data_IF_619513518693
#
_entry.id   IF_619513518693
#
_cell.length_a   1.000
_cell.length_b   1.000
_cell.length_c   1.000
_cell.angle_alpha   90.00
_cell.angle_beta   90.00
_cell.angle_gamma   90.00
#
_symmetry.space_group_name_H-M   'P 1'
#
loop_
_entity.id
_entity.type
_entity.pdbx_description
1 polymer ?
#
# COMPACT_ATOMS: atom_id res chain seq x y z
N UNK A 1 5.08 -4.39 -23.28
CA UNK A 1 5.78 -4.12 -22.19
C UNK A 1 5.77 -4.93 -21.01
N UNK A 2 6.73 -5.52 -20.19
CA UNK A 2 6.33 -6.67 -19.42
C UNK A 2 7.32 -5.83 -18.01
N UNK A 3 6.82 -6.16 -16.70
CA UNK A 3 7.96 -5.65 -15.61
C UNK A 3 8.90 -6.69 -15.65
N UNK A 4 10.22 -6.06 -15.44
CA UNK A 4 12.20 -6.89 -15.70
C UNK A 4 12.17 -6.79 -14.58
N UNK A 5 11.41 -5.99 -13.54
CA UNK A 5 12.53 -5.63 -12.25
C UNK A 5 11.78 -4.72 -11.73
N UNK A 6 11.49 -4.35 -9.98
CA UNK A 6 10.78 -4.10 -8.87
C UNK A 6 12.10 -3.63 -7.92
N UNK A 7 12.04 -2.21 -7.77
CA UNK A 7 12.65 -1.91 -6.00
C UNK A 7 11.80 -0.90 -4.93
N UNK A 8 12.57 -1.61 -4.46
CA UNK A 8 11.67 -0.70 -2.94
C UNK A 8 13.34 -0.07 -2.05
N UNK A 9 13.30 1.34 -2.10
CA UNK A 9 14.16 1.82 -0.94
C UNK A 9 13.34 2.11 0.41
N UNK A 10 13.83 1.75 1.16
CA UNK A 10 13.68 2.24 2.24
C UNK A 10 11.85 2.00 3.11
N UNK A 11 11.58 0.65 2.41
CA UNK A 11 10.18 0.03 2.72
C UNK A 11 9.89 -0.05 4.30
N UNK A 12 9.27 0.92 5.12
CA UNK A 12 8.64 0.84 6.03
C UNK A 12 9.79 1.52 7.05
N UNK A 13 10.38 2.16 6.04
CA UNK A 13 11.49 3.06 6.64
C UNK A 13 12.79 2.37 6.76
N UNK A 14 12.88 0.89 5.90
CA UNK A 14 14.02 0.24 6.51
C UNK A 14 14.78 -0.69 5.80
N UNK A 15 13.81 -1.17 4.76
CA UNK A 15 13.99 -2.68 4.07
C UNK A 15 14.35 -1.96 2.83
N UNK A 16 15.17 -2.66 2.02
CA UNK A 16 15.36 -2.28 0.31
C UNK A 16 15.73 -3.51 0.00
N UNK A 17 14.49 -3.53 -0.85
CA UNK A 17 14.17 -4.66 -2.06
C UNK A 17 14.14 -4.29 -3.35
N UNK A 18 15.13 -5.60 -3.93
CA UNK A 18 14.90 -5.51 -5.67
C UNK A 18 14.45 -7.35 -5.96
N UNK A 19 13.72 -6.94 -6.41
CA UNK A 19 12.75 -8.24 -7.09
C UNK A 19 13.08 -8.30 -9.06
N UNK A 20 13.95 -9.36 -9.21
CA UNK A 20 13.56 -9.71 -10.58
C UNK A 20 12.69 -10.51 -11.07
N UNK A 21 12.02 -10.01 -12.00
CA UNK A 21 10.97 -10.90 -12.92
C UNK A 21 11.34 -11.98 -13.32
N UNK A 22 10.64 -13.20 -13.91
CA UNK A 22 11.23 -14.35 -14.56
C UNK A 22 10.47 -13.91 -15.84
N UNK A 23 11.70 -13.49 -17.09
CA UNK A 23 10.73 -12.87 -18.60
C UNK A 23 10.58 -14.26 -19.39
N UNK A 24 11.33 -15.56 -19.22
CA UNK A 24 11.02 -16.92 -19.78
C UNK A 24 10.07 -17.22 -19.51
N UNK A 25 9.79 -17.60 -18.12
CA UNK A 25 8.44 -18.25 -17.98
C UNK A 25 7.11 -17.82 -17.37
N UNK A 26 7.00 -16.50 -17.50
CA UNK A 26 5.86 -15.31 -17.00
C UNK A 26 5.46 -15.44 -15.49
N UNK A 27 6.17 -16.45 -14.38
CA UNK A 27 5.70 -16.74 -13.29
C UNK A 27 6.98 -16.25 -12.34
N UNK A 28 6.98 -15.29 -11.30
CA UNK A 28 7.63 -15.22 -10.47
C UNK A 28 7.26 -15.57 -8.97
N UNK A 29 8.03 -16.47 -8.00
CA UNK A 29 7.88 -16.61 -6.66
C UNK A 29 8.96 -16.07 -5.65
N UNK A 30 7.89 -15.30 -4.94
CA UNK A 30 8.54 -14.25 -3.79
C UNK A 30 8.24 -15.06 -2.72
N UNK A 31 9.40 -15.53 -2.06
CA UNK A 31 9.96 -16.11 -0.63
C UNK A 31 10.60 -15.31 -0.24
N UNK A 32 10.25 -15.70 1.17
CA UNK A 32 10.95 -15.02 2.68
C UNK A 32 10.24 -14.98 3.87
N UNK A 33 10.89 -14.37 4.40
CA UNK A 33 10.30 -14.38 6.25
C UNK A 33 8.94 -13.74 6.24
N UNK A 34 7.83 -13.55 6.95
CA UNK A 34 6.77 -12.96 7.58
C UNK A 34 7.16 -11.55 7.79
N UNK A 35 6.47 -10.75 7.29
CA UNK A 35 6.50 -9.32 8.01
C UNK A 35 7.60 -8.46 6.86
N UNK A 36 8.50 -9.11 6.08
CA UNK A 36 9.38 -8.53 5.14
C UNK A 36 8.58 -7.54 3.92
N UNK A 37 7.44 -7.70 4.07
CA UNK A 37 6.70 -6.72 2.99
C UNK A 37 6.19 -7.41 1.71
N UNK A 38 6.00 -8.75 1.72
CA UNK A 38 5.92 -9.86 0.63
C UNK A 38 4.29 -9.19 -0.46
N UNK A 39 4.01 -9.41 0.51
CA UNK A 39 2.16 -9.09 -0.07
C UNK A 39 2.19 -7.16 -0.50
N UNK A 40 3.01 -6.44 0.43
CA UNK A 40 2.43 -4.71 0.25
C UNK A 40 3.02 -4.47 -1.10
N UNK A 41 4.51 -5.36 -1.30
CA UNK A 41 5.19 -5.31 -2.74
C UNK A 41 4.23 -5.78 -3.96
N UNK A 42 3.40 -6.24 -3.99
CA UNK A 42 2.19 -6.72 -4.30
C UNK A 42 1.51 -6.44 -4.91
N UNK A 43 0.77 -5.79 -3.60
CA UNK A 43 -0.37 -4.81 -3.58
C UNK A 43 -0.42 -3.60 -4.23
N UNK A 44 1.23 -2.57 -3.92
CA UNK A 44 1.92 -1.78 -4.45
C UNK A 44 2.33 -1.84 -6.46
N UNK A 45 2.15 -2.70 -6.32
CA UNK A 45 2.67 -3.24 -8.17
C UNK A 45 1.13 -2.81 -8.74
N UNK A 46 0.03 -3.78 -8.06
CA UNK A 46 -1.30 -3.57 -8.50
C UNK A 46 -1.95 -2.27 -8.19
N UNK A 47 -1.86 -1.30 -7.45
CA UNK A 47 -2.06 -0.21 -7.37
C UNK A 47 -1.67 0.96 -7.87
N UNK A 48 -0.28 0.47 -8.12
CA UNK A 48 0.55 1.55 -9.74
C UNK A 48 -0.11 1.30 -10.66
N UNK A 49 -0.83 -0.01 -11.27
CA UNK A 49 -1.48 -0.32 -12.38
C UNK A 49 -2.69 -0.08 -12.50
N UNK A 50 -3.40 -0.33 -11.19
CA UNK A 50 -4.61 0.00 -11.04
C UNK A 50 -4.74 1.80 -11.01
N UNK A 51 -3.86 2.76 -10.69
CA UNK A 51 -4.37 3.67 -10.68
C UNK A 51 -4.77 4.10 -9.14
N UNK A 52 -4.65 3.10 -8.43
CA UNK A 52 -4.76 3.19 -7.08
C UNK A 52 -3.83 4.08 -5.75
N UNK A 53 -3.42 5.10 -6.35
CA UNK A 53 -2.65 6.32 -5.30
C UNK A 53 -2.83 6.22 -3.92
N UNK A 54 -4.30 6.19 -3.50
CA UNK A 54 -4.18 6.00 -2.46
C UNK A 54 -3.54 4.91 -0.75
N UNK A 55 -3.56 3.54 -1.66
CA UNK A 55 -2.53 2.52 -0.93
C UNK A 55 -1.57 3.71 -0.82
N UNK A 56 -0.26 3.90 -2.01
CA UNK A 56 1.23 4.21 -1.81
C UNK A 56 1.31 5.22 -1.03
N UNK A 57 0.36 6.08 -1.53
CA UNK A 57 0.41 7.56 -0.11
C UNK A 57 0.55 7.15 0.60
N UNK A 58 0.27 6.09 1.37
CA UNK A 58 -0.02 6.05 2.96
C UNK A 58 1.00 5.41 3.10
N UNK A 59 1.82 4.36 1.99
CA UNK A 59 3.02 3.37 2.44
C UNK A 59 3.91 4.23 2.64
N UNK A 60 4.96 3.53 3.68
CA UNK A 60 6.48 4.31 4.07
C UNK A 60 7.69 3.94 3.23
N UNK A 61 7.73 4.68 2.37
CA UNK A 61 8.97 4.44 1.28
C UNK A 61 10.07 5.52 1.13
N UNK A 62 10.69 5.47 0.16
CA UNK A 62 12.07 6.21 0.08
C UNK A 62 11.31 6.75 -1.69
N UNK A 63 11.69 5.03 -2.15
CA UNK A 63 11.56 5.15 -3.95
C UNK A 63 11.15 3.83 -3.71
N UNK A 64 10.11 3.29 -5.51
CA UNK A 64 9.38 2.63 -5.67
C UNK A 64 9.60 2.62 -6.95
N UNK A 65 10.45 1.63 -7.28
CA UNK A 65 11.00 1.68 -9.23
C UNK A 65 10.26 0.67 -9.78
N UNK A 66 9.62 0.72 -10.88
CA UNK A 66 9.73 -0.52 -11.83
C UNK A 66 10.26 -0.14 -12.65
N UNK A 67 10.79 -1.14 -13.61
CA UNK A 67 11.33 -1.34 -14.70
C UNK A 67 10.99 -1.95 -15.17
N UNK A 68 11.20 -2.01 -16.70
CA UNK A 68 10.37 -2.47 -17.76
C UNK A 68 10.74 -3.63 -19.17
N UNK A 69 10.80 -4.10 -19.74
CA UNK A 69 11.68 -5.26 -20.80
C UNK A 69 12.02 -4.48 -21.68
N UNK A 70 11.61 -2.98 -21.76
CA UNK A 70 12.30 -2.32 -22.95
C UNK A 70 13.19 -1.15 -22.32
N UNK A 71 13.57 -1.59 -21.74
CA UNK A 71 14.66 -0.04 -20.36
C UNK A 71 13.73 0.62 -19.77
N UNK A 72 12.51 0.79 -20.05
CA UNK A 72 11.80 2.01 -19.44
C UNK A 72 11.78 1.93 -17.77
N UNK A 73 11.70 2.98 -17.34
CA UNK A 73 11.31 2.74 -15.67
C UNK A 73 10.62 3.99 -15.30
N UNK A 74 9.79 3.46 -14.32
CA UNK A 74 8.49 4.04 -13.54
C UNK A 74 9.04 4.55 -11.64
N UNK A 75 9.14 5.41 -11.23
CA UNK A 75 10.12 5.93 -10.23
C UNK A 75 9.29 6.55 -9.56
N UNK A 76 8.11 6.10 -8.55
CA UNK A 76 7.63 7.04 -7.46
C UNK A 76 8.43 7.36 -6.17
N UNK A 77 8.00 8.41 -6.09
CA UNK A 77 8.79 9.18 -4.53
C UNK A 77 7.40 9.88 -4.01
N UNK A 78 8.13 10.29 -2.62
CA UNK A 78 7.27 10.80 -1.76
C UNK A 78 7.87 12.49 -1.92
N UNK A 79 7.18 13.11 -1.59
CA UNK A 79 7.47 14.53 -1.71
C UNK A 79 8.55 15.13 0.06
N UNK A 80 9.81 15.82 -0.42
CA UNK A 80 10.36 16.32 0.94
C UNK A 80 10.39 17.27 1.93
N UNK A 81 9.39 18.31 1.06
CA UNK A 81 9.00 19.46 2.00
C UNK A 81 7.81 19.15 2.87
N UNK A 82 7.66 20.32 3.38
CA UNK A 82 6.47 19.37 4.73
C UNK A 82 4.86 20.41 3.87
N UNK A 83 5.37 21.00 2.90
CA UNK A 83 4.00 21.48 2.36
C UNK A 83 3.53 20.17 1.03
N UNK A 84 4.54 19.61 1.17
CA UNK A 84 4.20 18.29 -0.22
C UNK A 84 5.12 17.20 0.82
N UNK A 85 4.37 17.51 2.18
CA UNK A 85 4.33 15.52 2.21
C UNK A 85 2.99 14.69 2.37
N UNK A 86 3.30 13.47 1.64
CA UNK A 86 2.03 12.90 1.33
C UNK A 86 1.82 12.96 -0.12
N UNK A 87 2.73 14.38 -0.56
CA UNK A 87 2.68 14.18 -2.38
C UNK A 87 3.37 12.93 -3.15
N UNK A 88 2.18 12.21 -4.10
CA UNK A 88 3.32 11.27 -4.90
C UNK A 88 3.83 11.90 -6.05
N UNK A 89 5.23 11.47 -6.58
CA UNK A 89 5.51 12.29 -7.60
C UNK A 89 6.39 11.02 -8.89
N UNK A 90 5.68 10.71 -9.91
CA UNK A 90 6.04 9.80 -10.81
C UNK A 90 7.02 10.49 -11.82
N UNK A 91 8.39 9.98 -11.91
CA UNK A 91 9.12 10.51 -12.75
C UNK A 91 9.60 8.76 -13.46
N UNK A 92 9.23 9.05 -15.07
CA UNK A 92 9.85 8.16 -15.93
C UNK A 92 11.27 8.61 -16.30
N UNK A 93 11.88 7.55 -16.57
CA UNK A 93 13.60 7.62 -17.19
C UNK A 93 13.65 6.26 -17.95
N UNK A 94 14.98 5.83 -17.96
CA UNK A 94 15.27 4.90 -18.64
C UNK A 94 16.29 3.98 -17.55
N UNK A 95 16.42 2.73 -17.54
CA UNK A 95 16.81 2.07 -16.02
C UNK A 95 16.58 2.64 -14.62
N UNK A 96 15.73 2.99 -14.67
CA UNK A 96 16.05 3.49 -12.98
C UNK A 96 16.86 5.00 -12.96
N UNK A 97 17.20 5.29 -14.32
CA UNK A 97 18.49 6.39 -14.05
C UNK A 97 18.37 7.85 -14.97
N UNK A 98 17.98 8.66 -15.26
CA UNK A 98 17.52 9.92 -16.07
C UNK A 98 15.71 9.69 -16.20
N UNK A 99 15.44 10.44 -14.94
CA UNK A 99 14.42 10.86 -14.69
C UNK A 99 14.03 12.02 -15.58
N UNK A 100 13.61 12.03 -16.93
CA UNK A 100 13.22 13.00 -17.76
C UNK A 100 11.66 13.82 -17.79
N UNK A 101 10.86 13.33 -16.99
CA UNK A 101 9.31 13.63 -16.76
C UNK A 101 9.39 13.36 -15.63
N UNK A 102 9.22 14.68 -14.60
CA UNK A 102 8.48 14.39 -13.27
C UNK A 102 6.79 14.77 -13.16
N UNK A 103 5.92 13.85 -12.86
CA UNK A 103 4.56 14.13 -12.56
C UNK A 103 3.80 14.04 -11.26
N UNK A 104 3.34 15.31 -10.59
CA UNK A 104 2.54 15.63 -9.37
C UNK A 104 1.79 14.30 -9.53
N UNK A 105 1.42 13.09 -8.93
CA UNK A 105 0.12 12.47 -8.75
C UNK A 105 -0.59 13.00 -7.83
N UNK A 106 -1.86 14.20 -8.33
CA UNK A 106 -2.68 14.53 -7.03
C UNK A 106 -4.12 13.38 -7.09
N UNK A 107 -3.53 13.03 -5.32
CA UNK A 107 -4.68 12.25 -5.23
C UNK A 107 -5.55 12.94 -4.21
N UNK A 108 -6.98 12.93 -5.17
CA UNK A 108 -8.19 13.97 -4.48
C UNK A 108 -8.62 12.99 -2.94
N UNK A 109 -7.52 12.18 -1.96
CA UNK A 109 -7.79 12.06 -0.88
C UNK A 109 -7.42 13.40 0.08
N UNK A 110 -8.76 14.08 0.56
CA UNK A 110 -8.83 14.63 1.65
C UNK A 110 -8.17 13.80 2.62
N UNK A 111 -7.04 14.54 3.01
CA UNK A 111 -5.90 14.15 3.70
C UNK A 111 -6.55 13.71 4.77
N UNK A 112 -7.57 12.81 5.19
CA UNK A 112 -8.18 12.75 6.39
C UNK A 112 -6.85 12.23 7.43
N UNK A 113 -6.53 13.30 8.52
CA UNK A 113 -5.57 13.46 9.12
C UNK A 113 -5.45 12.07 10.19
N UNK A 114 -4.32 11.96 10.37
CA UNK A 114 -4.28 10.78 11.35
C UNK A 114 -5.27 10.84 12.40
N UNK A 115 -5.27 11.58 12.92
CA UNK A 115 -6.42 11.45 14.46
C UNK A 115 -7.57 11.33 14.04
N UNK A 116 -8.20 11.74 12.61
CA UNK A 116 -9.79 11.25 11.81
C UNK A 116 -9.35 10.02 12.14
N UNK A 117 -8.73 9.09 11.28
CA UNK A 117 -8.29 7.76 10.48
C UNK A 117 -8.31 6.73 12.33
N UNK A 118 -7.71 7.62 13.46
CA UNK A 118 -7.82 7.08 14.78
C UNK A 118 -9.14 6.75 15.32
N UNK A 119 -9.69 7.88 15.23
CA UNK A 119 -11.14 8.48 15.37
C UNK A 119 -12.57 7.22 14.65
N UNK A 120 -12.19 7.24 13.62
CA UNK A 120 -12.82 6.39 12.80
C UNK A 120 -12.24 4.94 13.35
N UNK A 121 -10.90 4.56 13.36
CA UNK A 121 -11.27 2.92 13.59
C UNK A 121 -11.44 3.03 15.46
N UNK A 122 -11.15 3.57 15.90
CA UNK A 122 -12.14 3.60 17.58
C UNK A 122 -13.67 3.60 17.81
N UNK A 123 -14.34 4.21 16.54
CA UNK A 123 -15.64 4.19 16.60
C UNK A 123 -16.50 2.94 15.78
N UNK A 124 -15.66 2.58 14.66
CA UNK A 124 -16.33 1.52 13.86
C UNK A 124 -15.28 -0.16 15.48
N UNK A 125 -14.40 0.25 15.98
CA UNK A 125 -14.46 -0.95 16.93
C UNK A 125 -15.24 -0.58 18.14
N UNK A 126 -15.93 0.47 18.50
CA UNK A 126 -16.89 0.82 19.76
C UNK A 126 -17.77 0.32 19.18
N UNK A 127 -18.73 0.37 17.75
CA UNK A 127 -20.05 -0.16 17.18
C UNK A 127 -19.82 -1.89 17.37
N UNK A 128 -18.66 -2.71 16.74
CA UNK A 128 -18.40 -3.66 16.75
C UNK A 128 -18.80 -4.45 17.82
N UNK A 129 -17.77 -3.83 19.01
CA UNK A 129 -18.00 -4.26 20.41
C UNK A 129 -19.41 -4.48 20.82
N UNK A 130 -20.45 -2.69 20.61
CA UNK A 130 -22.00 -3.20 20.86
C UNK A 130 -22.93 -3.98 20.07
N UNK A 131 -22.81 -4.39 18.96
CA UNK A 131 -23.11 -5.54 18.37
C UNK A 131 -23.16 -6.78 18.80
N UNK A 132 -21.74 -7.23 19.69
CA UNK A 132 -21.41 -8.48 19.75
C UNK A 132 -22.22 -8.39 21.78
N UNK A 133 -22.00 -7.46 22.39
CA UNK A 133 -22.39 -7.15 23.36
C UNK A 133 -24.24 -7.19 23.13
N UNK A 134 -24.67 -7.32 22.37
CA UNK A 134 -26.57 -7.20 21.75
C UNK A 134 -26.42 -8.78 21.38
N UNK A 135 -25.87 -9.04 20.77
CA UNK A 135 -26.07 -10.54 20.35
C UNK A 135 -25.52 -11.59 21.55
N UNK A 136 -24.86 -11.13 22.33
CA UNK A 136 -24.40 -12.14 23.70
C UNK A 136 -25.92 -11.80 24.77
N UNK A 137 -26.61 -10.83 24.86
CA UNK A 137 -27.52 -10.46 25.64
C UNK A 137 -28.74 -10.99 25.05
N UNK A 138 -28.75 -11.04 23.42
CA UNK A 138 -30.25 -12.09 23.08
C UNK A 138 -29.72 -13.83 23.22
N UNK A 139 -28.60 -14.08 23.05
CA UNK A 139 -28.44 -15.64 23.49
C UNK A 139 -28.71 -15.37 24.80
N UNK A 140 -28.35 -14.67 25.64
CA UNK A 140 -28.28 -15.13 26.93
C UNK A 140 -29.83 -15.08 27.55
N UNK A 141 -30.72 -14.29 26.80
CA UNK A 141 -32.14 -14.20 26.73
C UNK A 141 -33.13 -15.30 26.53
N UNK A 142 -32.59 -15.64 24.97
CA UNK A 142 -33.12 -17.51 24.88
C UNK A 142 -32.84 -18.62 25.54
N UNK A 143 -31.59 -18.64 26.21
CA UNK A 143 -31.42 -19.55 27.14
C UNK A 143 -32.31 -19.41 28.65
N UNK A 144 -32.98 -18.27 29.55
CA UNK A 144 -33.80 -18.13 30.02
C UNK A 144 -34.94 -18.54 30.12
N UNK A 145 -35.36 -18.16 28.54
CA UNK A 145 -36.91 -18.38 27.77
C UNK A 145 -37.10 -20.19 27.87
N UNK A 146 -35.90 -21.10 27.92
CA UNK A 146 -36.38 -22.09 27.12
C UNK A 146 -36.06 -22.91 28.89
N UNK A 147 -36.57 -22.66 29.54
CA UNK A 147 -36.77 -23.65 31.37
C UNK A 147 -38.40 -23.21 31.77
N UNK A 148 -39.24 -23.63 30.89
CA UNK A 148 -40.74 -23.76 31.72
C UNK A 148 -41.04 -25.03 31.28
#
# INVERSE_FOLDING_TARGET
MKISRVEFVKLFGIFDHVIEFNQKGGITIIIGENGLGKTVILESINSLFNRNFSFLTKLIFEKFIVVFDNNESWTLRKGKSKSNEGNLYLLKGENGKNEKHEHEIKTNSSVISPKKEILRKMHLKREIMRRKNIHDLIENQYLLDGFE
#
